data_IF_626540903485
#
_entry.id   IF_626540903485
#
_cell.length_a   1.000
_cell.length_b   1.000
_cell.length_c   1.000
_cell.angle_alpha   90.00
_cell.angle_beta   90.00
_cell.angle_gamma   90.00
#
_symmetry.space_group_name_H-M   'P 1'
#
loop_
_entity.id
_entity.type
_entity.pdbx_description
1 polymer ?
#
# COMPACT_ATOMS: atom_id res chain seq x y z
N UNK A 1 -28.81 22.99 -4.94
CA UNK A 1 -29.47 21.64 -5.64
C UNK A 1 -28.70 20.66 -4.44
N UNK A 2 -29.60 20.06 -4.04
CA UNK A 2 -29.73 19.27 -2.85
C UNK A 2 -29.78 17.78 -3.37
N UNK A 3 -28.10 17.31 -2.73
CA UNK A 3 -27.47 16.17 -3.17
C UNK A 3 -28.35 14.98 -2.43
N UNK A 4 -29.02 14.24 -2.48
CA UNK A 4 -29.47 13.01 -1.90
C UNK A 4 -29.08 12.52 -0.87
N UNK A 5 -29.81 11.90 0.33
CA UNK A 5 -29.12 11.60 1.49
C UNK A 5 -27.68 10.73 1.29
N UNK A 6 -28.32 9.61 0.37
CA UNK A 6 -27.46 8.43 -0.48
C UNK A 6 -26.41 8.82 -1.25
N UNK A 7 -25.97 9.97 -1.90
CA UNK A 7 -25.43 10.26 -3.08
C UNK A 7 -24.09 10.85 -1.95
N UNK A 8 -24.78 11.57 -0.45
CA UNK A 8 -23.55 11.92 0.33
C UNK A 8 -22.97 11.03 0.81
N UNK A 9 -23.79 9.73 1.40
CA UNK A 9 -23.10 8.82 1.82
C UNK A 9 -21.92 7.99 1.17
N UNK A 10 -22.28 7.62 -0.35
CA UNK A 10 -21.52 6.97 -1.33
C UNK A 10 -20.34 7.83 -1.17
N UNK A 11 -20.01 9.29 -1.59
CA UNK A 11 -19.25 9.75 -1.91
C UNK A 11 -17.96 9.60 -0.61
N UNK A 12 -18.37 9.45 0.79
CA UNK A 12 -17.49 9.57 2.02
C UNK A 12 -16.98 8.03 2.50
N UNK A 13 -18.04 7.30 1.82
CA UNK A 13 -17.03 5.64 1.45
C UNK A 13 -16.37 5.63 0.47
N UNK A 14 -16.47 5.86 -0.60
CA UNK A 14 -15.21 6.35 -1.69
C UNK A 14 -13.70 6.66 -1.08
N UNK A 15 -14.12 8.19 -0.27
CA UNK A 15 -13.04 9.16 0.70
C UNK A 15 -12.38 7.66 1.55
N UNK A 16 -13.15 7.33 2.55
CA UNK A 16 -12.90 5.78 3.30
C UNK A 16 -11.81 5.07 2.73
N UNK A 17 -12.42 4.28 1.57
CA UNK A 17 -11.78 3.72 0.98
C UNK A 17 -10.14 3.75 0.00
N UNK A 18 -10.42 4.95 -0.85
CA UNK A 18 -9.64 5.78 -1.37
C UNK A 18 -8.33 6.04 -0.12
N UNK A 19 -8.33 6.41 0.65
CA UNK A 19 -7.80 6.87 2.19
C UNK A 19 -7.04 5.68 2.78
N UNK A 20 -7.86 4.63 2.76
CA UNK A 20 -7.24 3.49 3.73
C UNK A 20 -6.17 2.67 2.73
N UNK A 21 -7.07 2.54 1.07
CA UNK A 21 -5.91 2.13 0.22
C UNK A 21 -4.76 2.27 -0.03
N UNK A 22 -4.61 4.26 0.24
CA UNK A 22 -3.19 4.74 0.00
C UNK A 22 -2.50 4.79 1.61
N UNK A 23 -3.21 4.33 2.74
CA UNK A 23 -2.40 4.02 3.86
C UNK A 23 -1.98 2.93 3.89
N UNK A 24 -2.09 2.07 2.89
CA UNK A 24 -1.87 0.57 2.84
C UNK A 24 -0.25 0.56 2.55
N UNK A 25 -0.47 1.54 1.07
CA UNK A 25 0.96 2.16 0.49
C UNK A 25 1.73 2.73 1.38
N UNK A 26 2.07 3.34 2.16
CA UNK A 26 2.45 4.31 3.25
C UNK A 26 2.90 3.32 4.18
N UNK A 27 2.04 2.55 4.52
CA UNK A 27 2.73 1.38 5.88
C UNK A 27 3.71 0.35 4.67
N UNK A 28 3.31 -0.31 3.65
CA UNK A 28 4.57 -0.92 3.37
C UNK A 28 5.70 -0.54 2.25
N UNK A 29 5.75 0.92 2.37
CA UNK A 29 7.24 1.74 1.96
C UNK A 29 7.76 1.59 3.59
N UNK A 30 7.80 1.89 4.38
CA UNK A 30 8.36 2.14 5.79
C UNK A 30 8.32 1.06 6.15
N UNK A 31 7.58 -0.16 6.44
CA UNK A 31 7.37 -1.43 7.36
C UNK A 31 8.99 -1.99 7.11
N UNK A 32 9.55 -2.08 5.15
CA UNK A 32 10.65 -2.80 5.51
C UNK A 32 11.82 -2.49 6.44
N UNK A 33 12.09 -0.80 6.32
CA UNK A 33 12.87 -0.22 6.79
C UNK A 33 13.71 -0.95 8.46
N UNK A 34 12.33 -1.32 9.27
CA UNK A 34 12.72 -1.53 10.53
C UNK A 34 12.86 -2.94 9.96
N UNK A 35 12.76 -3.57 9.24
CA UNK A 35 12.92 -4.84 9.57
C UNK A 35 14.15 -5.24 9.00
N UNK A 36 15.26 -4.47 8.51
CA UNK A 36 16.26 -4.56 7.69
C UNK A 36 17.17 -5.13 8.98
N UNK A 37 17.52 -4.84 10.21
CA UNK A 37 18.82 -5.55 10.67
C UNK A 37 18.78 -6.57 11.11
N UNK A 38 17.34 -7.44 11.54
CA UNK A 38 16.86 -8.87 11.60
C UNK A 38 17.30 -9.02 10.50
N UNK A 39 16.60 -8.91 9.42
CA UNK A 39 16.52 -9.31 8.07
C UNK A 39 18.30 -9.76 7.36
N UNK A 40 19.08 -8.95 7.81
CA UNK A 40 20.73 -9.03 7.65
C UNK A 40 21.29 -10.15 8.70
N UNK A 41 20.39 -10.43 9.88
CA UNK A 41 21.19 -11.51 10.62
C UNK A 41 20.59 -12.62 10.01
N UNK A 42 19.32 -12.93 9.91
CA UNK A 42 18.45 -13.79 9.56
C UNK A 42 18.93 -14.67 7.88
N UNK A 43 19.11 -13.70 7.17
CA UNK A 43 19.37 -14.08 5.80
C UNK A 43 20.96 -13.76 5.13
N UNK A 44 21.97 -13.78 6.24
CA UNK A 44 23.45 -13.81 6.29
C UNK A 44 23.88 -12.64 5.01
N UNK A 45 23.21 -11.44 5.08
CA UNK A 45 23.12 -10.51 3.93
C UNK A 45 24.03 -9.24 4.60
N UNK A 46 24.81 -8.37 3.20
CA UNK A 46 25.62 -6.92 4.19
C UNK A 46 24.59 -6.32 4.26
N UNK A 47 25.16 -5.24 4.45
CA UNK A 47 23.84 -4.02 4.32
C UNK A 47 23.39 -3.69 3.42
N UNK A 48 24.56 -3.42 2.60
CA UNK A 48 24.41 -3.20 0.90
C UNK A 48 23.24 -3.87 0.25
N UNK A 49 23.73 -5.49 0.40
CA UNK A 49 22.28 -6.15 0.56
C UNK A 49 21.62 -6.42 0.48
N UNK A 50 20.74 -6.16 1.66
CA UNK A 50 19.69 -6.17 2.04
C UNK A 50 18.83 -5.09 1.63
N UNK A 51 19.57 -3.59 1.48
CA UNK A 51 18.63 -2.30 1.17
C UNK A 51 18.26 -2.48 0.05
N UNK A 52 18.48 -3.58 -1.03
CA UNK A 52 17.98 -3.72 -2.41
C UNK A 52 16.67 -4.21 -2.09
N UNK A 53 16.17 -4.86 -0.68
CA UNK A 53 14.75 -5.04 -0.67
C UNK A 53 14.18 -4.14 -0.53
N UNK A 54 14.16 -2.33 -0.24
CA UNK A 54 13.58 -1.35 -0.16
C UNK A 54 13.68 -0.67 -1.09
N UNK A 55 14.78 -0.73 -2.25
CA UNK A 55 15.33 0.08 -3.21
C UNK A 55 14.44 -0.95 -4.61
N UNK A 56 14.69 -2.05 -4.40
CA UNK A 56 13.47 -2.89 -5.59
C UNK A 56 11.90 -2.45 -5.34
N UNK A 57 11.32 -2.18 -4.23
CA UNK A 57 10.25 -2.06 -3.63
C UNK A 57 10.05 -0.53 -4.66
N UNK A 58 10.38 0.61 -3.91
CA UNK A 58 10.43 1.78 -4.47
C UNK A 58 11.33 2.13 -6.51
N UNK A 59 11.76 1.26 -6.87
CA UNK A 59 11.58 1.27 -8.24
C UNK A 59 10.89 0.59 -8.83
N UNK A 60 10.41 -0.15 -8.19
CA UNK A 60 9.29 -1.17 -9.02
C UNK A 60 8.00 -0.30 -8.74
N UNK A 61 7.76 0.66 -7.65
CA UNK A 61 6.54 1.86 -7.97
C UNK A 61 7.18 2.79 -8.70
N UNK A 62 8.08 3.13 -9.20
CA UNK A 62 8.54 4.27 -9.88
C UNK A 62 7.93 3.95 -11.04
N UNK A 63 8.80 2.50 -11.79
CA UNK A 63 8.32 1.83 -13.05
C UNK A 63 6.47 1.82 -13.51
N UNK A 64 5.53 1.58 -12.43
CA UNK A 64 4.67 0.98 -12.74
C UNK A 64 3.86 1.68 -12.46
N UNK A 65 4.07 3.06 -11.60
CA UNK A 65 3.58 4.55 -11.65
C UNK A 65 2.92 4.79 -12.75
N UNK A 66 3.44 4.89 -13.98
CA UNK A 66 2.77 5.46 -15.09
C UNK A 66 2.03 4.58 -15.66
N UNK A 67 2.04 3.20 -15.57
CA UNK A 67 1.19 2.19 -16.02
C UNK A 67 -0.10 2.51 -15.67
N UNK A 68 -0.38 2.93 -14.33
CA UNK A 68 -1.91 2.78 -13.69
C UNK A 68 -2.59 3.85 -14.36
N UNK A 69 -2.17 5.04 -15.20
CA UNK A 69 -3.01 6.34 -15.91
C UNK A 69 -2.93 5.38 -17.22
N UNK A 70 -2.36 4.95 -17.57
CA UNK A 70 -2.47 3.63 -19.06
C UNK A 70 -3.73 2.27 -19.04
N UNK A 71 -3.50 1.82 -17.61
CA UNK A 71 -4.58 0.89 -17.49
C UNK A 71 -6.23 1.63 -16.85
N UNK A 72 -6.14 2.61 -16.40
CA UNK A 72 -7.39 3.42 -16.10
C UNK A 72 -8.39 3.99 -17.22
N UNK A 73 -7.62 3.98 -18.16
CA UNK A 73 -7.99 4.30 -19.72
C UNK A 73 -8.42 3.28 -20.63
N UNK A 74 -8.19 2.07 -20.39
CA UNK A 74 -9.05 0.52 -20.21
C UNK A 74 -9.80 -0.34 -19.79
N UNK A 75 -9.27 -0.08 -18.77
CA UNK A 75 -10.25 -1.11 -17.36
C UNK A 75 -10.97 0.04 -16.19
N UNK A 76 -11.57 -0.44 -16.28
CA UNK A 76 -12.54 0.18 -14.59
C UNK A 76 -11.34 0.05 -13.74
N UNK A 77 -11.49 1.45 -13.08
CA UNK A 77 -10.55 1.63 -11.46
C UNK A 77 -10.39 0.37 -10.73
N UNK A 78 -12.16 0.18 -10.26
CA UNK A 78 -12.37 -0.59 -9.53
C UNK A 78 -11.87 -2.02 -9.37
N UNK A 79 -11.57 -2.84 -10.93
CA UNK A 79 -10.74 -3.73 -11.29
C UNK A 79 -9.51 -3.87 -10.82
N UNK A 80 -8.70 -2.96 -11.55
CA UNK A 80 -7.52 -2.41 -11.00
C UNK A 80 -6.92 -2.33 -9.76
N UNK A 81 -8.06 -1.31 -8.89
CA UNK A 81 -7.62 -1.55 -7.38
C UNK A 81 -7.76 -2.58 -6.70
N UNK A 82 -8.23 -3.77 -7.29
CA UNK A 82 -8.97 -4.80 -6.80
C UNK A 82 -7.63 -5.93 -6.82
N UNK A 83 -7.40 -5.76 -8.08
CA UNK A 83 -6.16 -6.88 -8.44
C UNK A 83 -4.37 -5.93 -7.75
N UNK A 84 -4.73 -5.01 -7.71
CA UNK A 84 -3.51 -4.25 -6.60
C UNK A 84 -3.88 -4.32 -5.52
N UNK A 85 -4.47 -4.54 -4.91
CA UNK A 85 -5.18 -4.73 -3.43
C UNK A 85 -4.17 -6.43 -2.65
N UNK A 86 -5.31 -7.30 -3.77
CA UNK A 86 -4.93 -8.86 -4.37
C UNK A 86 -3.45 -9.21 -4.04
N UNK A 87 -2.79 -8.55 -5.43
CA UNK A 87 -1.56 -8.46 -5.83
C UNK A 87 -0.55 -8.12 -4.77
N UNK A 88 -0.61 -7.08 -4.07
CA UNK A 88 -0.36 -6.79 -3.17
C UNK A 88 -0.17 -7.27 -1.81
N UNK A 89 -1.03 -7.78 -1.79
CA UNK A 89 -1.44 -8.97 -0.10
C UNK A 89 -0.69 -10.03 -0.54
N UNK A 90 -1.21 -10.96 -1.06
CA UNK A 90 -0.16 -11.90 -1.76
C UNK A 90 1.57 -11.76 -1.93
N UNK A 91 2.13 -10.82 -2.39
CA UNK A 91 3.62 -10.64 -2.45
C UNK A 91 3.63 -10.14 -0.59
N UNK A 92 2.97 -9.60 0.01
CA UNK A 92 3.14 -9.24 1.71
C UNK A 92 3.11 -10.64 2.20
N UNK A 93 2.86 -11.70 2.13
CA UNK A 93 2.70 -13.19 2.25
C UNK A 93 3.73 -13.58 1.72
N UNK A 94 4.81 -13.67 0.60
CA UNK A 94 6.12 -13.83 -0.20
C UNK A 94 6.77 -12.99 0.79
N UNK A 95 7.11 -11.92 0.85
CA UNK A 95 7.63 -11.21 1.48
C UNK A 95 7.94 -11.97 3.10
N UNK A 96 7.11 -12.03 3.66
CA UNK A 96 7.07 -12.92 5.07
C UNK A 96 7.44 -14.58 5.17
N UNK A 97 7.30 -15.31 3.46
CA UNK A 97 7.82 -16.33 3.77
C UNK A 97 8.97 -16.54 3.28
N UNK A 98 10.07 -15.72 2.86
CA UNK A 98 11.14 -15.49 2.00
C UNK A 98 12.05 -16.03 2.99
N UNK A 99 13.06 -17.27 2.14
CA UNK A 99 14.48 -17.66 2.95
C UNK A 99 15.26 -17.57 2.60
N UNK A 100 15.61 -16.59 1.53
CA UNK A 100 17.24 -16.10 0.70
C UNK A 100 16.62 -14.64 0.48
N UNK A 101 17.89 -14.36 0.09
CA UNK A 101 17.84 -12.74 0.01
C UNK A 101 17.13 -12.02 -1.11
N UNK A 102 17.45 -13.27 -2.45
CA UNK A 102 16.56 -12.89 -3.86
C UNK A 102 15.39 -13.12 -3.56
N UNK A 103 14.89 -13.98 -2.91
CA UNK A 103 13.44 -14.23 -2.48
C UNK A 103 12.90 -12.81 -2.06
N UNK A 104 13.14 -12.19 -1.07
CA UNK A 104 12.77 -10.72 -1.02
C UNK A 104 12.97 -9.69 -1.04
N UNK A 105 14.08 -9.91 -2.15
CA UNK A 105 14.06 -9.19 -3.39
C UNK A 105 13.06 -9.00 -4.45
N UNK A 106 12.56 -9.71 -4.77
CA UNK A 106 11.59 -10.54 -5.97
C UNK A 106 10.58 -10.01 -5.42
N UNK A 107 10.32 -10.82 -3.90
CA UNK A 107 8.71 -10.57 -3.12
C UNK A 107 8.55 -8.67 -3.08
N UNK A 108 9.11 -8.20 -2.51
CA UNK A 108 9.31 -6.65 -2.34
C UNK A 108 9.41 -5.72 -3.47
N UNK A 109 10.00 -6.30 -4.82
CA UNK A 109 9.80 -5.50 -6.23
C UNK A 109 7.99 -5.89 -6.63
N UNK A 110 7.57 -7.10 -6.12
CA UNK A 110 6.50 -7.31 -6.96
C UNK A 110 5.09 -7.09 -6.06
N UNK A 111 5.84 -6.80 -4.89
CA UNK A 111 4.59 -5.30 -3.92
C UNK A 111 4.71 -4.23 -4.27
N UNK A 112 5.67 -3.35 -4.69
CA UNK A 112 5.93 -2.52 -4.83
C UNK A 112 5.30 -2.19 -6.52
N UNK A 113 5.56 -3.10 -7.28
CA UNK A 113 4.73 -2.97 -8.72
C UNK A 113 3.15 -3.05 -8.56
N UNK A 114 2.66 -4.35 -7.43
CA UNK A 114 1.39 -4.04 -7.11
C UNK A 114 0.57 -2.89 -6.44
N UNK A 115 1.52 -2.30 -6.00
CA UNK A 115 1.06 -0.72 -5.03
C UNK A 115 1.07 0.17 -5.87
N UNK A 116 1.71 0.19 -6.80
CA UNK A 116 1.70 1.50 -7.77
C UNK A 116 0.78 2.02 -7.49
N UNK A 117 -0.21 1.48 -9.09
CA UNK A 117 -1.49 1.68 -8.86
C UNK A 117 -2.51 2.42 -8.16
N UNK A 118 -1.97 2.17 -6.63
CA UNK A 118 -3.15 2.60 -5.31
C UNK A 118 -3.11 4.09 -5.04
N UNK A 119 -2.03 4.55 -4.96
CA UNK A 119 -2.35 6.16 -4.83
C UNK A 119 -3.00 6.84 -5.67
N UNK A 120 -2.49 6.63 -6.92
CA UNK A 120 -2.97 7.37 -8.07
C UNK A 120 -4.45 7.18 -8.25
N UNK A 121 -4.96 6.30 -8.41
CA UNK A 121 -6.18 6.08 -8.67
C UNK A 121 -7.08 6.01 -7.34
N UNK A 122 -6.69 6.04 -6.51
CA UNK A 122 -7.52 5.99 -5.35
C UNK A 122 -7.67 7.96 -5.12
N UNK A 123 -7.08 8.41 -5.93
CA UNK A 123 -7.00 10.10 -5.97
C UNK A 123 -7.65 10.34 -7.18
N UNK A 124 -7.57 9.82 -8.03
CA UNK A 124 -8.57 9.75 -9.12
C UNK A 124 -9.91 9.31 -8.69
N UNK A 125 -10.47 8.32 -8.27
CA UNK A 125 -11.73 8.22 -8.04
C UNK A 125 -12.16 9.12 -7.47
N UNK A 126 -11.69 9.91 -5.94
CA UNK A 126 -11.96 11.22 -4.69
C UNK A 126 -12.33 11.82 -5.63
N UNK A 127 -11.45 12.37 -6.57
CA UNK A 127 -11.40 13.58 -7.45
C UNK A 127 -12.70 13.89 -8.31
N UNK A 128 -13.18 12.42 -8.90
CA UNK A 128 -13.98 11.95 -9.88
C UNK A 128 -15.50 12.09 -8.88
N UNK A 129 -16.01 12.14 -7.59
CA UNK A 129 -16.63 12.02 -7.07
C UNK A 129 -17.11 13.20 -5.96
N UNK A 130 -15.91 14.24 -5.99
CA UNK A 130 -16.09 15.10 -5.30
C UNK A 130 -16.78 16.64 -5.63
N UNK A 131 -17.36 17.31 -5.72
CA UNK A 131 -17.52 18.68 -6.37
C UNK A 131 -16.39 19.75 -6.00
N UNK A 132 -16.04 20.35 -6.56
CA UNK A 132 -14.73 21.44 -6.71
C UNK A 132 -14.75 21.87 -5.54
N UNK A 133 -15.39 22.56 -4.66
CA UNK A 133 -15.43 23.12 -3.79
C UNK A 133 -15.57 22.54 -2.58
N UNK A 134 -15.57 21.05 -2.63
CA UNK A 134 -15.03 20.39 -1.73
C UNK A 134 -13.43 19.47 -1.67
N UNK A 135 -13.29 19.37 -3.00
CA UNK A 135 -12.52 18.56 -3.28
C UNK A 135 -10.59 19.16 -2.44
N UNK A 136 -10.62 19.84 -1.84
CA UNK A 136 -9.66 20.26 -1.16
C UNK A 136 -9.32 19.77 -0.16
N UNK A 137 -10.71 19.18 0.81
CA UNK A 137 -11.20 18.60 1.81
C UNK A 137 -10.94 17.21 1.80
N UNK A 138 -11.99 16.78 0.96
CA UNK A 138 -11.34 15.37 0.53
C UNK A 138 -9.65 15.01 0.21
N UNK A 139 -8.96 15.78 -0.50
CA UNK A 139 -7.49 15.75 -0.65
C UNK A 139 -6.50 15.90 0.50
N UNK A 140 -7.26 16.63 1.67
CA UNK A 140 -6.33 16.52 2.79
C UNK A 140 -6.32 15.79 4.06
N UNK A 141 -7.90 14.73 3.80
CA UNK A 141 -8.10 13.79 4.56
C UNK A 141 -7.69 12.91 3.47
N UNK A 142 -7.41 12.04 2.40
CA UNK A 142 -7.04 10.92 1.25
C UNK A 142 -5.13 11.19 1.94
N UNK A 143 -4.14 12.26 2.13
CA UNK A 143 -3.53 13.16 2.35
C UNK A 143 -2.82 12.12 3.65
N UNK A 144 -3.68 12.79 4.60
CA UNK A 144 -3.14 12.78 6.10
C UNK A 144 -3.45 10.93 6.23
N UNK A 145 -4.48 10.22 5.92
CA UNK A 145 -4.65 8.68 5.73
C UNK A 145 -2.59 8.16 5.11
N UNK A 146 -2.41 8.71 4.38
CA UNK A 146 -0.81 8.46 3.47
C UNK A 146 -0.20 8.45 4.84
N UNK A 147 -0.12 9.97 5.56
CA UNK A 147 0.91 9.87 6.77
C UNK A 147 0.92 9.51 7.73
N UNK A 148 -0.53 9.34 7.96
CA UNK A 148 -1.26 7.81 9.06
C UNK A 148 -0.28 6.57 8.94
N UNK A 149 0.02 6.18 7.19
CA UNK A 149 0.03 4.61 7.24
C UNK A 149 2.07 5.08 7.34
N UNK A 150 2.80 6.06 7.26
CA UNK A 150 4.19 6.22 7.38
C UNK A 150 4.49 6.29 8.88
N UNK A 151 3.35 6.14 9.55
CA UNK A 151 3.53 6.71 11.39
C UNK A 151 2.89 5.05 12.00
N UNK A 152 1.78 4.62 11.38
CA UNK A 152 1.24 3.35 12.10
C UNK A 152 2.03 2.37 11.44
N UNK A 153 3.04 2.20 10.65
CA UNK A 153 4.06 1.09 10.19
C UNK A 153 5.56 0.84 11.37
N UNK A 154 5.88 2.18 11.26
CA UNK A 154 6.86 1.97 12.87
C UNK A 154 6.47 1.55 13.76
N UNK A 155 5.30 1.78 14.03
CA UNK A 155 4.77 1.24 15.35
C UNK A 155 4.88 -0.14 15.39
N UNK A 156 3.53 -0.73 14.70
CA UNK A 156 3.56 -1.78 14.46
C UNK A 156 5.03 -3.00 13.99
N UNK A 157 5.48 -2.34 13.05
CA UNK A 157 7.13 -3.06 12.94
C UNK A 157 7.73 -3.18 14.18
N UNK A 158 7.97 -2.02 14.91
CA UNK A 158 8.40 -2.01 16.09
C UNK A 158 8.11 -3.21 17.37
N UNK A 159 7.03 -3.24 17.26
CA UNK A 159 6.20 -3.60 18.40
C UNK A 159 6.30 -5.54 17.93
N UNK A 160 6.23 -5.91 16.85
CA UNK A 160 6.33 -7.12 16.06
C UNK A 160 7.65 -7.47 16.44
N UNK A 161 8.60 -6.83 15.88
CA UNK A 161 10.02 -6.87 15.98
C UNK A 161 10.72 -7.40 17.04
N UNK A 162 10.52 -6.49 17.86
CA UNK A 162 10.30 -6.83 19.72
C UNK A 162 10.13 -8.35 20.08
N UNK A 163 9.04 -8.56 19.81
CA UNK A 163 8.37 -10.06 19.90
C UNK A 163 8.76 -11.25 19.83
N UNK A 164 8.47 -10.74 18.47
CA UNK A 164 8.36 -11.79 16.92
C UNK A 164 9.06 -11.62 15.92
N UNK A 165 9.31 -12.77 15.24
CA UNK A 165 10.44 -12.68 14.13
C UNK A 165 10.08 -11.49 12.72
N UNK A 166 10.88 -10.94 12.28
CA UNK A 166 10.98 -9.69 11.01
C UNK A 166 9.88 -10.23 10.05
N UNK A 167 9.52 -11.62 10.21
CA UNK A 167 8.37 -11.78 9.14
C UNK A 167 7.19 -11.52 9.40
N UNK A 168 6.76 -11.15 10.54
CA UNK A 168 5.27 -10.85 11.17
C UNK A 168 5.38 -9.61 11.03
N UNK A 169 6.17 -8.94 10.72
CA UNK A 169 6.00 -7.46 9.99
C UNK A 169 5.47 -7.59 8.88
N UNK A 170 5.63 -8.16 7.87
CA UNK A 170 5.28 -8.41 6.58
C UNK A 170 3.60 -9.10 6.42
N UNK A 171 3.77 -10.23 7.72
CA UNK A 171 2.24 -10.39 7.57
C UNK A 171 1.38 -9.88 8.21
N UNK A 172 1.51 -8.49 9.31
CA UNK A 172 0.57 -7.54 9.49
C UNK A 172 0.44 -6.85 8.69
N UNK A 173 0.56 -6.76 7.87
CA UNK A 173 0.25 -6.41 6.13
C UNK A 173 -1.48 -6.67 5.36
N UNK A 174 -1.24 -8.20 5.94
CA UNK A 174 -2.40 -8.98 5.40
C UNK A 174 -3.87 -8.59 5.77
N UNK A 175 -4.11 -8.66 7.29
CA UNK A 175 -5.42 -7.79 7.48
C UNK A 175 -5.80 -6.74 7.00
N UNK A 176 -4.58 -5.65 7.22
CA UNK A 176 -4.64 -4.42 6.20
C UNK A 176 -5.59 -4.45 4.73
N UNK A 177 -4.69 -5.49 3.95
CA UNK A 177 -5.07 -5.79 2.73
C UNK A 177 -6.24 -6.46 2.67
N UNK A 178 -6.62 -7.31 3.12
CA UNK A 178 -8.41 -7.81 3.17
C UNK A 178 -9.22 -7.16 3.29
N UNK A 179 -9.09 -6.12 4.75
CA UNK A 179 -9.79 -4.97 4.74
C UNK A 179 -10.16 -4.10 3.53
N UNK A 180 -9.12 -3.98 2.92
CA UNK A 180 -8.69 -2.90 1.57
C UNK A 180 -9.22 -3.63 0.63
N UNK A 181 -9.41 -4.49 0.54
CA UNK A 181 -10.13 -5.71 -0.69
C UNK A 181 -11.59 -5.28 -0.23
N UNK A 182 -12.07 -6.01 0.74
CA UNK A 182 -13.42 -5.85 0.95
C UNK A 182 -14.42 -3.92 0.98
N UNK A 183 -13.37 -3.06 0.97
CA UNK A 183 -13.76 -1.84 1.02
C UNK A 183 -13.98 -1.52 -0.44
N UNK A 184 -13.17 -1.88 -1.33
CA UNK A 184 -12.71 -1.90 -2.76
C UNK A 184 -13.91 -2.33 -3.94
N UNK A 185 -14.49 -4.05 -3.33
CA UNK A 185 -15.50 -4.88 -3.29
C UNK A 185 -16.81 -4.35 -3.23
#
# INVERSE_FOLDING_TARGET
MYFSASENYFKWLILLTGSFVTMLYGMAVFIATIALPDMMGALSATQDQITWSVTGNIVATAIFTPFAGWLSNRFEIRYILIISVIGFTLSSVYCGYSSSLEEIVIARFLQGAFAAPLPPLSQALILGVFPINQRSLAMAVWGMANILGLVIAPMIGGFLGEILEWRWIFYSLIPFGIIAFILVY
#
